data_IF_645544572492
#
_entry.id   IF_645544572492
#
_cell.length_a   1.000
_cell.length_b   1.000
_cell.length_c   1.000
_cell.angle_alpha   90.00
_cell.angle_beta   90.00
_cell.angle_gamma   90.00
#
_symmetry.space_group_name_H-M   'P 1'
#
loop_
_entity.id
_entity.type
_entity.pdbx_description
1 polymer ?
#
# COMPACT_ATOMS: atom_id res chain seq x y z
N UNK A 1 -14.59 4.99 0.01
CA UNK A 1 -13.59 5.47 0.46
C UNK A 1 -13.70 6.36 1.90
N UNK A 2 -13.49 6.23 2.75
CA UNK A 2 -12.94 7.18 3.94
C UNK A 2 -12.01 8.87 3.38
N UNK A 3 -12.44 9.52 3.24
CA UNK A 3 -11.81 10.48 2.80
C UNK A 3 -9.99 10.71 3.61
N UNK A 4 -9.35 10.20 2.71
CA UNK A 4 -8.05 10.34 3.53
C UNK A 4 -6.92 11.06 2.46
N UNK A 5 -6.09 11.74 2.76
CA UNK A 5 -4.71 12.49 2.29
C UNK A 5 -3.64 11.08 1.43
N UNK A 6 -3.57 10.69 2.04
CA UNK A 6 -2.15 9.17 1.72
C UNK A 6 -2.86 7.72 2.65
N UNK A 7 -2.19 6.78 2.71
CA UNK A 7 -2.22 5.64 3.03
C UNK A 7 -0.55 5.21 3.40
N UNK A 8 0.10 4.75 4.40
CA UNK A 8 1.06 4.61 4.79
C UNK A 8 1.01 2.93 4.85
N UNK A 9 2.33 2.54 4.40
CA UNK A 9 2.45 1.34 4.34
C UNK A 9 4.23 0.83 4.65
N UNK A 10 4.56 -0.38 5.81
CA UNK A 10 5.64 -0.71 5.89
C UNK A 10 5.83 -2.01 5.79
N UNK A 11 7.04 -1.97 5.09
CA UNK A 11 7.95 -3.15 3.97
C UNK A 11 8.95 -3.74 5.04
N UNK A 12 9.22 -4.99 4.56
CA UNK A 12 10.09 -5.55 5.12
C UNK A 12 10.84 -6.86 4.16
N UNK A 13 12.16 -7.11 3.69
CA UNK A 13 12.02 -8.32 2.55
C UNK A 13 11.78 -9.65 3.50
N UNK A 14 12.47 -9.70 4.67
CA UNK A 14 11.63 -10.47 5.70
C UNK A 14 10.72 -10.31 6.89
N UNK A 15 9.45 -10.31 6.87
CA UNK A 15 8.56 -9.59 8.28
C UNK A 15 8.87 -10.01 9.23
N UNK A 16 8.86 -11.86 9.18
CA UNK A 16 9.40 -12.39 10.45
C UNK A 16 10.47 -11.54 11.27
N UNK A 17 11.31 -11.19 10.99
CA UNK A 17 12.43 -11.20 11.50
C UNK A 17 12.56 -9.95 11.52
N UNK A 18 11.66 -8.61 11.48
CA UNK A 18 11.28 -7.58 11.80
C UNK A 18 11.41 -7.07 13.53
N UNK A 19 12.06 -5.85 13.63
CA UNK A 19 12.19 -5.94 15.29
C UNK A 19 10.97 -4.98 15.64
N UNK A 20 10.09 -4.52 15.05
CA UNK A 20 8.63 -4.04 15.28
C UNK A 20 8.06 -4.59 14.21
N UNK A 21 6.57 -4.70 14.55
CA UNK A 21 5.46 -4.34 13.55
C UNK A 21 5.54 -6.00 12.45
N UNK A 22 6.62 -7.09 13.24
CA UNK A 22 6.12 -8.04 12.06
C UNK A 22 4.98 -8.77 11.78
N UNK A 23 4.06 -8.33 12.13
CA UNK A 23 2.60 -8.97 11.84
C UNK A 23 2.10 -8.23 11.24
N UNK A 24 2.41 -6.98 10.98
CA UNK A 24 1.27 -6.01 10.39
C UNK A 24 2.45 -5.74 8.79
N UNK A 25 3.69 -5.69 8.91
CA UNK A 25 4.60 -5.40 7.71
C UNK A 25 4.23 -6.78 6.55
N UNK A 26 3.96 -5.87 5.74
CA UNK A 26 4.15 -6.41 3.69
C UNK A 26 5.51 -6.94 4.02
N UNK A 27 5.59 -7.86 3.08
CA UNK A 27 6.97 -8.37 2.11
C UNK A 27 6.97 -7.20 0.82
N UNK A 28 7.92 -7.96 -0.35
CA UNK A 28 8.54 -6.61 -1.36
C UNK A 28 7.04 -7.69 -2.45
N UNK A 29 6.71 -8.53 -2.20
CA UNK A 29 6.02 -9.23 -3.25
C UNK A 29 4.36 -8.55 -2.91
N UNK A 30 3.72 -8.53 -1.58
CA UNK A 30 2.71 -8.63 -1.12
C UNK A 30 2.60 -6.62 -1.39
N UNK A 31 3.72 -6.16 -0.86
CA UNK A 31 3.79 -4.58 -1.57
C UNK A 31 3.18 -4.47 -2.95
N UNK A 32 3.98 -5.08 -3.47
CA UNK A 32 3.52 -4.83 -5.54
C UNK A 32 2.51 -5.16 -5.31
N UNK A 33 1.98 -6.39 -4.94
CA UNK A 33 0.28 -6.57 -5.54
C UNK A 33 -0.26 -5.41 -5.07
N UNK A 34 -0.02 -5.09 -3.70
CA UNK A 34 -1.19 -4.05 -2.97
C UNK A 34 -0.61 -2.40 -4.02
N UNK A 35 0.54 -2.25 -4.64
CA UNK A 35 0.37 -1.63 -5.30
C UNK A 35 0.20 -1.54 -6.64
N UNK A 36 -0.06 -2.46 -7.16
CA UNK A 36 -0.61 -2.31 -8.78
C UNK A 36 -2.11 -1.99 -8.11
N UNK A 37 -3.12 -2.93 -7.17
CA UNK A 37 -3.91 -3.11 -6.54
C UNK A 37 -4.36 -1.49 -6.93
N UNK A 38 -3.54 -0.56 -6.28
CA UNK A 38 -4.10 0.86 -5.87
C UNK A 38 -3.76 1.87 -6.97
N UNK A 39 -2.97 1.60 -7.74
CA UNK A 39 -2.21 2.86 -8.92
C UNK A 39 -3.02 2.84 -9.55
N UNK A 40 -3.91 1.94 -10.44
CA UNK A 40 -4.73 2.49 -11.27
C UNK A 40 -5.99 3.42 -10.79
N UNK A 41 -6.32 2.91 -9.26
CA UNK A 41 -7.63 3.92 -8.29
C UNK A 41 -6.87 5.06 -8.49
N UNK A 42 -5.55 5.14 -8.08
CA UNK A 42 -5.10 7.09 -8.29
C UNK A 42 -5.12 7.74 -9.12
N UNK A 43 -4.50 7.02 -10.25
CA UNK A 43 -4.59 7.44 -11.82
C UNK A 43 -5.91 7.89 -11.86
N UNK A 44 -7.08 7.25 -12.10
CA UNK A 44 -8.00 7.74 -11.93
C UNK A 44 -9.00 8.68 -11.59
N UNK A 45 -8.49 8.72 -10.08
CA UNK A 45 -8.50 9.94 -9.17
C UNK A 45 -7.64 11.24 -9.61
N UNK A 46 -6.65 11.43 -9.96
CA UNK A 46 -5.72 12.42 -9.98
C UNK A 46 -6.29 12.90 -11.50
N UNK A 47 -6.82 12.08 -12.74
CA UNK A 47 -7.44 12.31 -13.85
C UNK A 47 -8.83 12.90 -13.56
N UNK A 48 -9.58 12.93 -12.37
CA UNK A 48 -10.90 13.28 -12.16
C UNK A 48 -11.73 12.49 -12.74
N UNK A 49 -11.10 11.63 -13.03
CA UNK A 49 -12.64 10.00 -13.31
C UNK A 49 -13.17 9.63 -12.62
N UNK A 50 -12.68 9.65 -11.30
CA UNK A 50 -13.41 9.27 -9.72
C UNK A 50 -13.88 10.72 -8.73
N UNK A 51 -14.80 10.53 -8.20
CA UNK A 51 -14.90 12.07 -7.44
C UNK A 51 -15.48 11.37 -6.28
#
# INVERSE_FOLDING_TARGET
AVGADGVMAEVHPDPSVALSDAGQQMDLDEFQAFYDELKPLSDLYNAKKLK
#
